data_IF_567991076071
#
_entry.id   IF_567991076071
#
_cell.length_a   1.000
_cell.length_b   1.000
_cell.length_c   1.000
_cell.angle_alpha   90.00
_cell.angle_beta   90.00
_cell.angle_gamma   90.00
#
_symmetry.space_group_name_H-M   'P 1'
#
loop_
_entity.id
_entity.type
_entity.pdbx_description
1 polymer ?
#
# COMPACT_ATOMS: atom_id res chain seq x y z
N UNK A 1 30.60 7.23 -1.70
CA UNK A 1 30.25 7.30 -1.09
C UNK A 1 29.09 6.23 -0.83
N UNK A 2 29.12 5.14 0.18
CA UNK A 2 27.81 4.51 0.74
C UNK A 2 27.07 5.80 1.21
N UNK A 3 25.59 5.13 0.69
CA UNK A 3 24.74 5.82 1.09
C UNK A 3 23.74 5.43 2.00
N UNK A 4 23.21 6.65 2.87
CA UNK A 4 23.14 6.17 3.99
C UNK A 4 21.74 5.13 4.07
N UNK A 5 21.58 4.66 5.63
CA UNK A 5 20.31 3.52 5.70
C UNK A 5 19.00 4.31 5.05
N UNK A 6 18.77 5.38 5.42
CA UNK A 6 17.87 6.14 4.90
C UNK A 6 18.24 5.93 3.64
N UNK A 7 18.85 6.08 2.38
CA UNK A 7 19.11 6.12 0.98
C UNK A 7 18.75 4.73 0.66
N UNK A 8 18.89 3.56 1.13
CA UNK A 8 18.46 2.13 1.51
C UNK A 8 17.23 1.81 1.03
N UNK A 9 16.36 2.47 2.18
CA UNK A 9 14.96 2.66 2.63
C UNK A 9 14.15 3.05 1.15
N UNK A 10 14.87 4.56 0.74
CA UNK A 10 14.12 5.10 -0.05
C UNK A 10 13.99 4.39 -1.64
N UNK A 11 15.56 3.74 -1.78
CA UNK A 11 16.00 2.87 -2.67
C UNK A 11 14.43 1.61 -3.27
N UNK A 12 14.24 0.97 -2.11
CA UNK A 12 13.84 -0.20 -1.94
C UNK A 12 12.10 0.29 -2.42
N UNK A 13 11.68 1.29 -1.59
CA UNK A 13 10.41 2.04 -1.90
C UNK A 13 10.23 2.76 -3.36
N UNK A 14 11.21 3.10 -3.99
CA UNK A 14 11.09 3.75 -4.97
C UNK A 14 10.99 2.74 -6.22
N UNK A 15 12.41 1.30 -5.84
CA UNK A 15 11.86 0.32 -6.64
C UNK A 15 10.60 -0.63 -7.09
N UNK A 16 10.13 -0.64 -5.65
CA UNK A 16 8.71 -1.62 -5.51
C UNK A 16 7.57 -0.79 -5.98
N UNK A 17 7.41 1.07 -5.95
CA UNK A 17 6.56 1.83 -6.35
C UNK A 17 6.44 1.87 -8.09
N UNK A 18 7.64 1.97 -8.43
CA UNK A 18 7.68 1.83 -10.00
C UNK A 18 7.44 0.78 -10.69
N UNK A 19 7.05 0.20 -10.41
CA UNK A 19 6.26 -1.83 -10.56
C UNK A 19 4.77 -1.48 -10.80
N UNK A 20 4.26 -0.72 -9.37
CA UNK A 20 2.97 -0.44 -9.50
C UNK A 20 2.46 0.51 -10.70
N UNK A 21 3.42 1.77 -10.70
CA UNK A 21 3.54 2.80 -12.01
C UNK A 21 3.20 2.37 -13.14
N UNK A 22 4.47 1.37 -13.94
CA UNK A 22 4.08 0.48 -14.48
C UNK A 22 3.06 -0.17 -15.02
N UNK A 23 2.56 -0.69 -14.02
CA UNK A 23 1.15 -1.43 -14.19
C UNK A 23 -0.06 -0.25 -14.55
N UNK A 24 -0.13 0.73 -14.10
CA UNK A 24 -0.77 1.71 -13.90
C UNK A 24 -0.90 2.57 -14.86
N UNK A 25 0.40 2.67 -15.67
CA UNK A 25 0.28 3.40 -17.33
C UNK A 25 -0.07 2.34 -18.34
N UNK A 26 0.12 0.70 -18.18
CA UNK A 26 -0.46 0.02 -18.93
C UNK A 26 -2.00 -0.21 -19.14
N UNK A 27 -2.79 0.28 -17.99
CA UNK A 27 -3.94 0.14 -18.02
C UNK A 27 -5.37 0.74 -18.98
N UNK A 28 -5.64 -0.07 -19.49
CA UNK A 28 -7.05 0.64 -20.78
C UNK A 28 -8.19 0.59 -19.55
N UNK A 29 -9.31 1.81 -20.27
CA UNK A 29 -10.59 1.85 -19.42
C UNK A 29 -10.87 0.35 -19.36
N UNK A 30 -10.95 -0.65 -20.00
CA UNK A 30 -11.61 -1.87 -19.79
C UNK A 30 -11.42 -2.54 -19.07
N UNK A 31 -10.05 -2.32 -18.66
CA UNK A 31 -9.15 -3.22 -18.16
C UNK A 31 -9.47 -3.04 -16.28
N UNK A 32 -9.92 -1.98 -15.65
CA UNK A 32 -10.35 -1.68 -14.37
C UNK A 32 -11.39 -2.30 -14.34
N UNK A 33 -12.51 -3.14 -14.67
CA UNK A 33 -13.73 -4.34 -14.85
C UNK A 33 -13.04 -5.83 -14.76
N UNK A 34 -11.96 -5.62 -15.01
CA UNK A 34 -11.40 -7.47 -15.33
C UNK A 34 -11.25 -7.89 -13.40
N UNK A 35 -11.73 -9.06 -13.16
CA UNK A 35 -11.70 -9.70 -11.93
C UNK A 35 -9.99 -10.27 -11.58
N UNK A 36 -9.56 -10.09 -10.20
CA UNK A 36 -8.48 -9.94 -9.81
C UNK A 36 -8.41 -11.66 -9.39
N UNK A 37 -9.30 -11.67 -8.60
CA UNK A 37 -9.40 -13.11 -7.89
C UNK A 37 -10.70 -14.23 -8.27
N UNK A 38 -9.98 -15.52 -7.51
CA UNK A 38 -11.39 -16.54 -7.86
C UNK A 38 -11.96 -16.47 -7.02
N UNK A 39 -12.06 -17.55 -6.28
CA UNK A 39 -12.94 -17.74 -5.02
C UNK A 39 -11.87 -17.91 -3.60
N UNK A 40 -11.73 -16.56 -3.54
CA UNK A 40 -10.68 -16.09 -2.33
C UNK A 40 -11.81 -15.05 -1.45
N UNK A 41 -10.81 -14.60 -0.25
CA UNK A 41 -11.40 -13.48 0.33
C UNK A 41 -11.82 -12.73 -0.04
N UNK A 42 -11.05 -11.69 -1.19
CA UNK A 42 -11.51 -10.73 -2.50
C UNK A 42 -11.94 -11.10 -2.97
N UNK A 43 -13.45 -12.31 -3.26
CA UNK A 43 -13.98 -12.85 -4.29
C UNK A 43 -15.02 -11.33 -4.70
N UNK A 44 -14.93 -11.17 -6.17
CA UNK A 44 -15.15 -10.20 -6.70
C UNK A 44 -14.65 -8.66 -6.52
N UNK A 45 -13.41 -9.15 -6.04
CA UNK A 45 -12.95 -7.56 -6.46
C UNK A 45 -12.19 -7.44 -7.92
N UNK A 46 -12.12 -6.34 -8.23
CA UNK A 46 -11.77 -6.04 -9.96
C UNK A 46 -10.72 -5.39 -9.78
N UNK A 47 -9.67 -5.05 -10.64
CA UNK A 47 -8.29 -3.98 -10.72
C UNK A 47 -9.13 -2.94 -10.26
N UNK A 48 -9.69 -2.56 -10.41
CA UNK A 48 -10.60 -0.87 -9.72
C UNK A 48 -10.30 -0.86 -8.02
N UNK A 49 -10.99 -2.51 -7.80
CA UNK A 49 -11.16 -2.44 -6.61
C UNK A 49 -9.32 -2.66 -5.51
N UNK A 50 -8.87 -3.29 -6.51
CA UNK A 50 -7.38 -3.64 -6.45
C UNK A 50 -6.55 -2.11 -5.57
N UNK A 51 -6.79 -1.51 -6.60
CA UNK A 51 -6.31 -0.06 -6.46
C UNK A 51 -6.69 0.92 -5.81
N UNK A 52 -8.15 0.66 -5.16
CA UNK A 52 -8.39 1.64 -4.30
C UNK A 52 -8.07 0.91 -2.90
N UNK A 53 -7.89 -0.79 -2.85
CA UNK A 53 -7.31 -1.06 -1.62
C UNK A 53 -5.93 -0.46 -1.52
N UNK A 54 -4.88 -0.64 -2.40
CA UNK A 54 -3.78 -0.05 -2.34
C UNK A 54 -3.40 1.63 -1.92
N UNK A 55 -4.66 2.23 -2.36
CA UNK A 55 -4.42 3.37 -2.03
C UNK A 55 -5.26 3.74 -0.21
N UNK A 56 -6.12 3.21 -0.12
CA UNK A 56 -6.61 3.10 1.17
C UNK A 56 -5.44 2.54 2.74
N UNK A 57 -5.13 1.57 2.17
CA UNK A 57 -4.20 0.69 2.75
C UNK A 57 -2.37 1.83 3.02
N UNK A 58 -2.20 2.23 2.23
CA UNK A 58 -1.06 3.06 2.22
C UNK A 58 -1.36 3.91 3.28
N UNK A 59 -2.59 4.73 3.12
CA UNK A 59 -2.99 5.47 3.87
C UNK A 59 -2.78 5.21 5.52
N UNK A 60 -3.55 4.30 5.87
CA UNK A 60 -3.93 3.42 7.02
C UNK A 60 -2.59 2.84 7.73
N UNK A 61 -1.23 2.55 6.75
CA UNK A 61 -0.01 2.33 7.01
C UNK A 61 0.82 3.56 8.07
N UNK A 62 0.40 4.32 7.00
CA UNK A 62 1.50 5.60 7.24
C UNK A 62 1.09 6.07 8.04
N UNK A 63 -0.51 6.22 8.93
CA UNK A 63 -0.89 6.79 10.07
C UNK A 63 -0.23 5.68 11.40
N UNK A 64 -0.59 4.72 11.15
CA UNK A 64 -0.01 3.55 12.22
C UNK A 64 1.75 3.90 12.65
N UNK A 65 2.06 4.39 11.15
CA UNK A 65 3.47 4.18 10.92
C UNK A 65 4.33 5.54 11.91
N UNK A 66 3.65 6.74 11.57
CA UNK A 66 3.41 7.93 12.50
C UNK A 66 3.17 8.14 13.52
N UNK A 67 1.83 7.09 14.14
CA UNK A 67 1.86 6.73 15.77
C UNK A 67 2.77 6.55 16.01
N UNK A 68 3.14 5.62 15.97
CA UNK A 68 4.31 4.75 16.52
C UNK A 68 5.87 4.98 16.55
N UNK A 69 6.04 5.97 15.41
CA UNK A 69 7.26 6.47 15.53
C UNK A 69 7.20 7.57 16.84
N UNK A 70 5.99 8.32 16.97
CA UNK A 70 5.59 9.64 18.16
C UNK A 70 5.36 8.54 19.04
N UNK A 71 5.55 7.05 19.09
CA UNK A 71 5.65 6.54 21.01
C UNK A 71 3.89 5.69 21.34
N UNK A 72 3.05 5.80 20.25
CA UNK A 72 1.90 5.60 20.10
C UNK A 72 1.89 4.08 19.66
N UNK A 73 0.51 2.93 20.10
CA UNK A 73 0.02 2.01 19.24
C UNK A 73 -1.37 2.08 18.98
N UNK A 74 -1.37 2.58 18.22
CA UNK A 74 -2.74 2.70 17.29
C UNK A 74 -3.51 1.61 17.37
N UNK A 75 -3.01 0.53 16.95
CA UNK A 75 -3.81 -0.51 16.50
C UNK A 75 -4.27 -1.60 17.26
N UNK A 76 -5.77 -1.41 17.57
CA UNK A 76 -6.10 -2.40 18.69
C UNK A 76 -5.80 -3.77 18.24
N UNK A 77 -5.90 -5.16 19.62
CA UNK A 77 -5.67 -6.36 18.96
C UNK A 77 -6.58 -6.97 18.74
N UNK A 78 -7.97 -6.32 18.55
CA UNK A 78 -8.83 -7.42 17.89
C UNK A 78 -9.41 -6.31 16.84
N UNK A 79 -8.51 -5.99 15.85
CA UNK A 79 -8.98 -5.39 14.94
C UNK A 79 -8.94 -5.99 13.30
N UNK A 80 -9.92 -5.78 13.06
CA UNK A 80 -10.82 -6.75 11.67
C UNK A 80 -10.45 -6.23 10.39
N UNK A 81 -9.17 -6.53 10.23
CA UNK A 81 -8.48 -6.30 8.59
C UNK A 81 -9.50 -6.02 7.45
N UNK A 82 -10.14 -7.38 7.54
CA UNK A 82 -10.81 -8.13 6.22
C UNK A 82 -11.91 -7.20 6.00
N UNK A 83 -12.59 -6.86 7.37
CA UNK A 83 -13.81 -5.87 7.05
C UNK A 83 -13.35 -4.47 6.78
N UNK A 84 -12.18 -3.73 7.04
CA UNK A 84 -11.44 -2.48 6.89
C UNK A 84 -11.28 -2.23 5.81
N UNK A 85 -10.88 -3.87 5.13
CA UNK A 85 -10.65 -3.51 3.45
C UNK A 85 -11.44 -3.25 2.51
N UNK A 86 -12.30 -4.39 3.06
CA UNK A 86 -14.11 -4.79 2.23
C UNK A 86 -14.84 -2.72 2.18
N UNK A 87 -15.03 -2.68 3.37
CA UNK A 87 -15.41 -1.12 3.53
C UNK A 87 -14.84 0.05 3.05
N UNK A 88 -13.09 0.24 3.11
CA UNK A 88 -12.53 0.86 1.89
C UNK A 88 -12.37 1.07 0.73
N UNK A 89 -13.30 -0.35 0.09
CA UNK A 89 -13.01 -0.48 -1.27
C UNK A 89 -14.61 -0.23 -1.74
N UNK A 90 -15.49 -0.60 -0.56
CA UNK A 90 -16.95 -0.13 -1.14
C UNK A 90 -17.03 1.17 -0.88
N UNK A 91 -16.50 2.16 -0.05
CA UNK A 91 -16.14 3.53 -0.19
C UNK A 91 -15.87 4.37 -1.36
N UNK A 92 -14.57 3.54 -2.35
CA UNK A 92 -14.18 3.79 -3.29
C UNK A 92 -14.78 3.52 -4.80
N UNK A 93 -15.80 3.11 -4.62
CA UNK A 93 -16.67 2.42 -5.85
C UNK A 93 -16.78 3.70 -6.69
N UNK A 94 -17.52 4.59 -6.52
CA UNK A 94 -18.11 5.49 -7.45
C UNK A 94 -16.49 6.49 -7.47
N UNK A 95 -15.56 5.93 -6.88
CA UNK A 95 -14.21 7.25 -7.64
C UNK A 95 -14.00 6.73 -8.47
N UNK A 96 -13.73 7.89 -9.43
CA UNK A 96 -13.23 7.69 -11.16
C UNK A 96 -11.68 7.00 -10.38
N UNK A 97 -11.34 6.59 -11.57
CA UNK A 97 -9.71 5.32 -11.64
C UNK A 97 -8.94 6.32 -11.92
N UNK A 98 -8.96 7.10 -12.48
CA UNK A 98 -8.00 8.40 -12.99
C UNK A 98 -7.42 9.23 -11.37
N UNK A 99 -8.79 9.44 -10.66
CA UNK A 99 -8.37 9.92 -8.78
C UNK A 99 -7.41 8.69 -7.44
N UNK A 100 -8.15 7.25 -7.82
CA UNK A 100 -7.49 5.96 -7.41
C UNK A 100 -6.11 6.44 -7.77
N UNK A 101 -5.69 6.20 -8.74
CA UNK A 101 -4.13 6.39 -9.47
C UNK A 101 -3.38 7.53 -8.42
N UNK A 102 -4.17 8.63 -8.85
CA UNK A 102 -3.74 10.37 -8.11
C UNK A 102 -3.63 9.76 -7.13
N UNK A 103 -4.28 9.24 -5.70
CA UNK A 103 -4.37 8.97 -4.43
C UNK A 103 -3.00 8.42 -4.28
N UNK A 104 -2.55 7.24 -5.54
CA UNK A 104 -1.50 6.22 -4.76
C UNK A 104 -0.69 6.97 -4.98
N UNK A 105 -0.61 7.82 -6.26
CA UNK A 105 0.75 9.03 -6.38
C UNK A 105 1.00 9.58 -5.28
N UNK A 106 -0.52 10.46 -4.84
CA UNK A 106 -0.29 11.24 -3.64
C UNK A 106 0.76 10.63 -2.28
N UNK A 107 0.03 9.34 -1.77
CA UNK A 107 0.75 8.25 -0.87
C UNK A 107 1.42 8.41 -0.95
N UNK A 108 2.31 7.74 -1.83
CA UNK A 108 3.98 7.61 -1.95
C UNK A 108 4.54 8.91 -1.56
N UNK A 109 4.51 10.12 -1.78
CA UNK A 109 4.84 11.27 -2.03
C UNK A 109 4.83 11.63 -0.13
N UNK A 110 3.60 11.48 0.34
CA UNK A 110 4.02 11.66 1.51
C UNK A 110 4.70 10.34 2.42
N UNK A 111 4.56 9.13 1.86
CA UNK A 111 5.57 8.04 2.82
C UNK A 111 6.70 8.92 2.99
N UNK A 112 7.21 9.35 1.32
CA UNK A 112 8.71 9.90 1.19
C UNK A 112 9.19 11.17 1.96
N UNK A 113 8.20 11.67 2.47
CA UNK A 113 7.89 12.97 2.90
C UNK A 113 8.11 12.27 4.67
N UNK A 114 7.70 11.62 4.76
CA UNK A 114 7.93 10.58 6.30
C UNK A 114 9.11 10.21 6.09
N UNK A 115 9.45 9.64 5.32
CA UNK A 115 11.36 8.71 5.81
C UNK A 115 12.17 10.10 5.89
N UNK A 116 11.89 11.52 5.24
CA UNK A 116 12.82 12.07 5.02
C UNK A 116 12.88 13.11 6.42
N UNK A 117 11.77 13.49 7.37
CA UNK A 117 11.50 13.65 8.40
C UNK A 117 11.66 12.99 9.50
N UNK A 118 11.38 11.93 9.47
CA UNK A 118 11.96 11.42 10.61
C UNK A 118 13.18 10.87 11.43
N UNK A 119 13.42 10.99 12.65
CA UNK A 119 14.85 10.69 13.24
C UNK A 119 15.49 9.59 12.98
N UNK A 120 16.25 9.15 12.35
CA UNK A 120 16.97 7.93 12.58
C UNK A 120 16.60 7.16 13.32
N UNK A 121 16.52 7.46 14.70
CA UNK A 121 16.69 6.69 15.92
C UNK A 121 15.51 6.56 16.17
N UNK A 122 13.93 6.76 15.29
CA UNK A 122 13.43 6.46 16.03
C UNK A 122 12.46 5.33 14.57
N UNK A 123 13.14 5.22 13.63
CA UNK A 123 13.06 3.89 12.79
C UNK A 123 12.70 2.06 13.25
N UNK A 124 13.08 2.28 14.38
CA UNK A 124 13.80 0.90 15.00
C UNK A 124 12.81 1.02 16.29
N UNK A 125 11.76 2.14 16.37
CA UNK A 125 10.35 1.73 17.64
C UNK A 125 9.24 1.27 16.67
N UNK A 126 8.61 -0.05 17.57
CA UNK A 126 7.96 -0.69 16.67
C UNK A 126 6.37 -0.80 17.82
N UNK A 127 5.44 -0.89 16.71
CA UNK A 127 4.22 -1.51 17.24
C UNK A 127 3.41 -2.01 16.36
N UNK A 128 2.30 -2.78 16.81
CA UNK A 128 1.12 -3.53 15.90
C UNK A 128 0.79 -2.93 13.92
N UNK A 129 1.10 -4.18 14.01
CA UNK A 129 0.68 -3.88 12.47
C UNK A 129 -1.12 -4.41 12.52
N UNK A 130 -1.39 -4.22 11.23
CA UNK A 130 -3.19 -4.37 11.02
C UNK A 130 -3.58 -6.28 10.92
N UNK A 131 -2.25 -6.44 10.63
CA UNK A 131 -2.14 -8.48 10.85
C UNK A 131 -1.82 -9.02 11.84
N UNK A 132 -1.69 -8.11 12.76
CA UNK A 132 -1.58 -8.85 13.94
C UNK A 132 -0.25 -8.93 14.49
N UNK A 133 0.99 -8.63 13.28
CA UNK A 133 2.43 -8.59 13.81
C UNK A 133 2.62 -7.43 14.47
N UNK A 134 4.22 -7.29 14.93
CA UNK A 134 4.69 -6.50 15.61
C UNK A 134 5.73 -5.97 15.08
N UNK A 135 5.48 -4.86 14.06
CA UNK A 135 7.00 -4.20 13.22
C UNK A 135 7.67 -2.92 13.64
N UNK A 136 8.74 -2.63 13.48
CA UNK A 136 9.45 -1.49 12.97
C UNK A 136 9.30 -0.33 12.68
N UNK A 137 9.08 0.60 12.53
CA UNK A 137 8.58 1.78 11.67
C UNK A 137 9.56 1.69 10.18
N UNK A 138 10.69 1.25 10.39
CA UNK A 138 11.34 0.36 8.90
C UNK A 138 11.25 -0.56 7.96
N UNK A 139 9.98 -1.64 9.16
CA UNK A 139 9.23 -2.74 8.76
C UNK A 139 7.53 -2.00 8.02
N UNK A 140 7.21 -1.44 8.64
CA UNK A 140 6.18 -0.72 7.98
C UNK A 140 6.37 0.46 6.56
N UNK A 141 7.61 0.73 6.62
CA UNK A 141 7.83 1.41 5.27
C UNK A 141 7.65 0.18 4.21
N UNK A 142 8.78 -0.77 4.62
CA UNK A 142 9.02 -2.00 3.71
C UNK A 142 7.94 -2.72 3.17
N UNK A 143 6.77 -3.22 4.15
CA UNK A 143 5.65 -3.63 3.96
C UNK A 143 4.66 -2.64 3.26
N UNK A 144 4.71 -1.53 3.19
CA UNK A 144 4.19 -0.65 2.43
C UNK A 144 4.21 -0.80 0.81
N UNK A 145 6.08 -0.82 0.69
CA UNK A 145 6.80 -1.18 -0.65
C UNK A 145 6.53 -2.85 -1.10
N UNK A 146 6.22 -3.97 -0.29
CA UNK A 146 6.39 -4.80 -0.82
C UNK A 146 4.56 -5.55 -1.06
N UNK A 147 3.64 -4.33 -0.41
CA UNK A 147 2.46 -4.53 -0.57
C UNK A 147 1.80 -4.02 -1.92
N UNK A 148 2.60 -2.80 -2.58
CA UNK A 148 2.64 -2.46 -3.65
C UNK A 148 2.39 -3.17 -4.79
N UNK A 149 3.96 -4.13 -5.10
CA UNK A 149 4.78 -4.81 -5.60
C UNK A 149 3.68 -6.15 -5.68
N UNK A 150 3.44 -6.51 -4.51
CA UNK A 150 2.37 -7.67 -4.28
C UNK A 150 1.52 -7.78 -5.74
N UNK A 151 0.45 -6.69 -5.00
CA UNK A 151 -1.08 -6.32 -5.86
C UNK A 151 -0.37 -5.69 -7.20
N UNK A 152 0.68 -5.07 -7.38
CA UNK A 152 0.80 -5.08 -8.92
C UNK A 152 1.20 -6.63 -10.10
N UNK A 153 2.08 -7.62 -9.24
CA UNK A 153 2.01 -9.05 -10.07
C UNK A 153 -0.04 -9.33 -9.77
N UNK A 154 -0.11 -9.12 -9.01
CA UNK A 154 -1.90 -9.60 -9.14
C UNK A 154 -2.38 -9.13 -9.86
N UNK A 155 -1.94 -8.20 -10.45
CA UNK A 155 -3.09 -6.97 -11.68
C UNK A 155 -2.54 -7.45 -12.88
N UNK A 156 -1.10 -7.56 -12.73
CA UNK A 156 -0.61 -8.39 -13.95
C UNK A 156 -1.08 -9.83 -14.58
N UNK A 157 -0.73 -10.69 -13.04
CA UNK A 157 -1.49 -11.92 -13.89
C UNK A 157 -3.24 -11.88 -14.27
N UNK A 158 -4.02 -11.15 -13.75
CA UNK A 158 -5.33 -10.86 -13.91
C UNK A 158 -5.19 -10.35 -15.08
N UNK A 159 -4.03 -9.29 -15.62
CA UNK A 159 -4.71 -9.17 -17.44
C UNK A 159 -4.20 -9.99 -18.49
N UNK A 160 -2.77 -11.11 -18.05
CA UNK A 160 -2.94 -11.82 -19.11
C UNK A 160 -3.80 -13.14 -18.88
N UNK A 161 -4.68 -13.21 -17.79
CA UNK A 161 -5.24 -14.74 -17.76
C UNK A 161 -6.55 -13.39 -18.95
N UNK A 162 -7.17 -12.54 -19.35
CA UNK A 162 -8.18 -11.99 -20.25
C UNK A 162 -7.34 -11.20 -21.46
N UNK A 163 -6.74 -11.61 -21.66
CA UNK A 163 -6.04 -11.55 -23.08
C UNK A 163 -6.41 -12.98 -23.83
#
# INVERSE_FOLDING_TARGET
MPGTHKDDIRAYIETNHQNLLDVGASLKPTDFDIPVYGDHEQHGWRVKSVIAHLAAAASGMLHSARAIAAGEDPVPPDFDLARWNERSVQKAADVPTDLLLDRIEQRYHEWMQFLDEIPSSNLQRRGRHARGDVLSVEGFMRRYAEHEAHHASEIRNALRRHE
#
